data_IF_731852569593
#
_entry.id   IF_731852569593
#
_cell.length_a   1.000
_cell.length_b   1.000
_cell.length_c   1.000
_cell.angle_alpha   90.00
_cell.angle_beta   90.00
_cell.angle_gamma   90.00
#
_symmetry.space_group_name_H-M   'P 1'
#
loop_
_entity.id
_entity.type
_entity.pdbx_description
1 polymer ?
#
# COMPACT_ATOMS: atom_id res chain seq x y z
N UNK A 1 -23.42 -48.64 4.72
CA UNK A 1 -23.53 -46.93 4.21
C UNK A 1 -22.99 -46.26 4.97
N UNK A 2 -22.14 -45.75 4.72
CA UNK A 2 -21.01 -44.95 5.77
C UNK A 2 -21.96 -43.55 5.08
N UNK A 3 -22.22 -43.04 6.58
CA UNK A 3 -22.62 -41.60 6.54
C UNK A 3 -21.91 -40.83 7.06
N UNK A 4 -21.61 -39.74 5.97
CA UNK A 4 -20.74 -38.49 5.41
C UNK A 4 -20.89 -37.75 6.62
N UNK A 5 -19.30 -37.31 7.18
CA UNK A 5 -19.32 -36.45 8.14
C UNK A 5 -18.85 -35.09 7.91
N UNK A 6 -19.59 -34.41 6.64
CA UNK A 6 -19.25 -32.91 6.05
C UNK A 6 -19.78 -32.15 6.26
N UNK A 7 -19.84 -32.06 7.56
CA UNK A 7 -20.66 -30.92 8.31
C UNK A 7 -19.33 -29.95 8.82
N UNK A 8 -19.46 -28.91 7.73
CA UNK A 8 -18.46 -27.87 8.17
C UNK A 8 -18.68 -27.01 9.39
N UNK A 9 -17.96 -26.76 10.20
CA UNK A 9 -18.53 -26.01 11.44
C UNK A 9 -19.61 -24.72 11.71
N UNK A 10 -20.67 -25.27 12.21
CA UNK A 10 -21.51 -24.53 12.67
C UNK A 10 -20.96 -23.56 13.23
N UNK A 11 -21.31 -22.25 12.34
CA UNK A 11 -21.04 -20.88 12.72
C UNK A 11 -21.93 -20.86 14.77
N UNK A 12 -22.08 -20.17 15.08
CA UNK A 12 -22.54 -20.02 16.85
C UNK A 12 -24.00 -18.85 15.93
N UNK A 13 -24.83 -20.44 16.48
CA UNK A 13 -26.35 -19.76 16.29
C UNK A 13 -26.69 -18.59 17.22
N UNK A 14 -27.09 -17.37 16.66
CA UNK A 14 -27.18 -16.36 17.71
C UNK A 14 -28.62 -15.61 16.94
N UNK A 15 -30.11 -16.07 18.33
CA UNK A 15 -30.91 -15.59 18.15
C UNK A 15 -31.13 -14.14 18.00
N UNK A 16 -31.43 -13.54 16.73
CA UNK A 16 -32.09 -12.34 17.29
C UNK A 16 -32.64 -11.72 18.66
N UNK A 17 -31.79 -10.65 18.90
CA UNK A 17 -31.89 -9.88 20.41
C UNK A 17 -32.90 -8.75 20.63
N UNK A 18 -33.67 -8.76 19.57
CA UNK A 18 -34.51 -7.75 19.23
C UNK A 18 -35.99 -8.34 19.85
N UNK A 19 -37.08 -7.61 20.71
CA UNK A 19 -38.14 -7.73 20.84
C UNK A 19 -38.18 -8.70 22.64
N UNK A 20 -39.25 -10.05 22.31
CA UNK A 20 -39.33 -10.13 23.82
C UNK A 20 -38.48 -11.10 23.74
N UNK A 21 -36.93 -11.69 25.17
CA UNK A 21 -36.58 -12.76 25.24
C UNK A 21 -37.55 -13.28 26.30
N UNK A 22 -38.05 -13.83 26.03
CA UNK A 22 -38.86 -15.06 27.06
C UNK A 22 -37.80 -16.10 27.29
N UNK A 23 -36.95 -16.04 28.44
CA UNK A 23 -36.27 -17.49 29.06
C UNK A 23 -37.12 -18.30 30.36
N UNK A 24 -38.26 -18.24 30.22
CA UNK A 24 -39.06 -18.95 30.86
C UNK A 24 -39.23 -18.61 32.23
N UNK A 25 -38.65 -20.27 32.85
CA UNK A 25 -38.55 -19.67 34.66
C UNK A 25 -37.38 -18.87 35.00
N UNK A 26 -36.87 -17.84 34.08
CA UNK A 26 -35.81 -17.11 34.62
C UNK A 26 -36.62 -15.63 34.68
N UNK A 27 -37.49 -15.42 33.48
CA UNK A 27 -38.05 -14.23 33.84
C UNK A 27 -38.13 -13.69 32.46
N UNK A 28 -38.49 -12.31 31.90
CA UNK A 28 -38.72 -11.64 31.10
C UNK A 28 -37.93 -10.71 30.84
N UNK A 29 -37.02 -10.32 29.61
CA UNK A 29 -36.09 -9.43 29.30
C UNK A 29 -36.61 -8.63 28.23
N UNK A 30 -37.02 -7.35 28.59
CA UNK A 30 -36.95 -6.52 26.97
C UNK A 30 -35.96 -6.21 26.78
N UNK A 31 -35.58 -5.92 25.31
CA UNK A 31 -34.44 -5.09 24.94
C UNK A 31 -34.60 -4.07 23.82
N UNK A 32 -34.58 -2.94 23.73
CA UNK A 32 -34.82 -2.30 22.78
C UNK A 32 -33.62 -1.25 22.41
N UNK A 33 -33.20 -1.11 21.23
CA UNK A 33 -32.08 -0.91 20.37
C UNK A 33 -32.30 0.50 19.65
N UNK A 34 -32.10 1.44 20.25
CA UNK A 34 -32.38 2.89 19.32
C UNK A 34 -31.12 3.54 18.36
N UNK A 35 -31.04 4.06 17.66
CA UNK A 35 -29.61 4.77 16.81
C UNK A 35 -29.52 6.30 17.34
N UNK A 36 -28.22 6.97 17.94
CA UNK A 36 -27.99 7.81 18.36
C UNK A 36 -27.56 8.59 17.37
N UNK A 37 -26.42 8.25 16.85
CA UNK A 37 -25.76 9.10 15.33
C UNK A 37 -25.37 7.79 14.50
N UNK A 38 -24.21 8.12 13.75
CA UNK A 38 -23.17 7.38 12.99
C UNK A 38 -22.64 6.04 13.71
N UNK A 39 -22.40 6.63 15.22
CA UNK A 39 -20.79 5.49 15.59
C UNK A 39 -21.31 5.10 17.30
N UNK A 40 -22.75 5.20 17.35
CA UNK A 40 -23.71 4.73 18.96
C UNK A 40 -25.45 4.09 18.60
N UNK A 41 -25.18 3.48 19.32
CA UNK A 41 -26.68 3.08 18.96
C UNK A 41 -27.01 2.95 20.74
N UNK A 42 -28.38 3.48 21.30
CA UNK A 42 -28.70 2.95 22.63
C UNK A 42 -29.06 1.53 22.86
N UNK A 43 -28.92 0.78 24.05
CA UNK A 43 -29.25 -0.20 24.03
C UNK A 43 -29.61 -0.58 25.36
N UNK A 44 -31.65 -0.06 25.26
CA UNK A 44 -31.92 -0.44 26.97
C UNK A 44 -32.92 -1.53 27.26
N UNK A 45 -32.20 -2.15 28.75
CA UNK A 45 -32.87 -3.52 28.72
C UNK A 45 -33.56 -3.57 29.95
N UNK A 46 -35.09 -3.77 30.14
CA UNK A 46 -35.46 -4.17 31.04
C UNK A 46 -35.54 -5.33 31.62
N UNK A 47 -35.46 -5.60 32.94
CA UNK A 47 -35.60 -7.12 33.39
C UNK A 47 -37.06 -7.19 34.84
N UNK A 48 -37.87 -8.17 33.68
CA UNK A 48 -38.85 -8.09 34.32
C UNK A 48 -39.36 -9.72 35.09
N UNK A 49 -37.74 -10.24 35.81
CA UNK A 49 -37.51 -11.36 36.22
C UNK A 49 -37.07 -11.06 37.35
N UNK A 50 -36.87 -12.09 38.31
CA UNK A 50 -36.71 -12.57 39.78
C UNK A 50 -34.86 -12.11 39.75
N UNK A 51 -34.37 -12.56 39.19
CA UNK A 51 -32.77 -12.69 39.05
C UNK A 51 -32.07 -12.20 38.15
N UNK A 52 -30.45 -11.39 38.54
CA UNK A 52 -30.14 -10.64 37.42
C UNK A 52 -29.90 -11.39 36.52
N UNK A 53 -29.93 -10.79 35.33
CA UNK A 53 -29.52 -11.08 33.58
C UNK A 53 -28.41 -10.63 32.93
N UNK A 54 -27.51 -11.34 32.75
CA UNK A 54 -26.07 -10.71 31.76
C UNK A 54 -26.56 -10.59 30.78
N UNK A 55 -26.85 -9.50 29.64
CA UNK A 55 -26.99 -9.21 28.48
C UNK A 55 -25.64 -8.95 27.57
N UNK A 56 -25.15 -9.74 26.77
CA UNK A 56 -24.31 -9.89 25.95
C UNK A 56 -24.33 -9.79 24.55
N UNK A 57 -23.71 -8.53 23.67
CA UNK A 57 -23.86 -8.34 22.26
C UNK A 57 -22.92 -8.27 21.70
N UNK A 58 -22.43 -9.38 20.67
CA UNK A 58 -21.23 -9.97 19.97
C UNK A 58 -20.63 -8.85 19.58
N UNK A 59 -19.22 -8.34 18.73
CA UNK A 59 -19.23 -8.11 17.35
C UNK A 59 -19.73 -8.49 16.72
N UNK A 60 -19.92 -7.53 15.21
CA UNK A 60 -20.47 -9.04 14.06
C UNK A 60 -22.00 -9.01 14.17
N UNK A 61 -22.54 -8.41 14.96
CA UNK A 61 -23.86 -8.16 15.23
C UNK A 61 -24.44 -6.96 14.21
N UNK A 62 -25.36 -6.93 13.49
CA UNK A 62 -26.02 -5.90 12.79
C UNK A 62 -27.49 -5.50 13.14
N UNK A 63 -27.30 -4.16 13.28
CA UNK A 63 -28.57 -3.58 13.65
C UNK A 63 -29.36 -2.98 12.31
N UNK A 64 -30.58 -3.78 12.14
CA UNK A 64 -31.48 -3.69 10.84
C UNK A 64 -32.55 -2.62 10.97
N UNK A 65 -32.38 -1.57 10.66
CA UNK A 65 -33.46 -0.94 11.24
C UNK A 65 -35.13 -1.05 10.63
N UNK A 66 -35.88 -0.44 11.81
CA UNK A 66 -37.19 -1.18 11.22
C UNK A 66 -37.98 0.14 10.02
N UNK A 67 -37.47 1.06 10.13
CA UNK A 67 -37.77 2.09 8.80
C UNK A 67 -36.13 1.53 7.78
N UNK A 68 -36.93 1.43 6.87
CA UNK A 68 -35.74 1.10 5.66
C UNK A 68 -35.26 1.96 4.80
N UNK A 69 -35.22 3.22 5.32
CA UNK A 69 -34.76 5.18 5.08
C UNK A 69 -33.49 5.36 5.81
N UNK A 70 -33.39 4.31 6.44
CA UNK A 70 -32.38 4.51 7.56
C UNK A 70 -31.04 3.37 7.58
N UNK A 71 -30.02 3.94 7.98
CA UNK A 71 -28.71 3.16 7.83
C UNK A 71 -28.86 1.44 9.09
N UNK A 72 -28.33 0.61 7.68
CA UNK A 72 -28.41 -0.31 8.79
C UNK A 72 -26.37 -0.32 9.65
N UNK A 73 -26.54 -0.68 10.81
CA UNK A 73 -25.24 -0.38 11.59
C UNK A 73 -24.58 -2.05 11.92
N UNK A 74 -23.24 -1.67 12.38
CA UNK A 74 -22.77 -2.68 12.46
C UNK A 74 -21.81 -2.88 13.74
N UNK A 75 -21.77 -3.85 15.13
CA UNK A 75 -21.39 -3.86 16.44
C UNK A 75 -20.05 -3.60 16.00
N UNK A 76 -19.24 -3.08 16.29
CA UNK A 76 -17.70 -3.28 16.17
C UNK A 76 -17.38 -3.79 18.09
N UNK A 77 -17.47 -3.29 19.00
CA UNK A 77 -16.95 -3.31 20.25
C UNK A 77 -18.30 -3.94 20.78
N UNK A 78 -17.32 -5.43 21.44
CA UNK A 78 -18.41 -6.31 22.49
C UNK A 78 -19.43 -5.51 23.46
N UNK A 79 -20.55 -5.29 24.12
CA UNK A 79 -21.47 -4.94 25.11
C UNK A 79 -21.47 -5.96 25.99
N UNK A 80 -21.14 -5.73 27.22
CA UNK A 80 -21.59 -6.73 28.39
C UNK A 80 -21.90 -6.10 29.48
N UNK A 81 -23.48 -6.24 30.09
CA UNK A 81 -24.04 -5.68 31.21
C UNK A 81 -24.81 -6.71 31.83
N UNK A 82 -24.88 -6.40 33.50
CA UNK A 82 -26.15 -7.23 34.19
C UNK A 82 -27.18 -6.02 34.40
N UNK A 83 -28.46 -6.38 34.26
CA UNK A 83 -29.82 -6.11 34.47
C UNK A 83 -30.11 -6.34 35.73
N UNK A 84 -30.45 -5.60 36.92
CA UNK A 84 -30.96 -6.41 37.81
C UNK A 84 -32.26 -6.56 37.64
N UNK A 85 -32.75 -7.49 38.84
CA UNK A 85 -34.54 -7.65 38.86
C UNK A 85 -35.25 -6.24 38.92
N UNK A 86 -36.61 -6.12 38.46
CA UNK A 86 -37.29 -4.82 38.58
C UNK A 86 -36.40 -3.49 37.88
N UNK A 87 -35.15 -3.85 37.11
CA UNK A 87 -34.36 -3.11 37.07
C UNK A 87 -34.56 -2.39 35.34
N UNK A 88 -34.35 -1.05 34.92
CA UNK A 88 -34.12 -0.84 33.42
C UNK A 88 -32.18 -0.10 33.60
N UNK A 89 -31.73 -1.10 32.63
CA UNK A 89 -30.44 -0.53 32.24
C UNK A 89 -29.97 -0.06 31.05
N UNK A 90 -29.84 0.92 31.05
CA UNK A 90 -29.46 1.95 29.49
C UNK A 90 -27.67 1.87 29.15
N UNK A 91 -27.44 1.50 27.82
CA UNK A 91 -25.79 1.00 27.46
C UNK A 91 -25.71 1.82 26.23
N UNK A 92 -24.39 2.08 25.94
CA UNK A 92 -24.23 2.50 24.52
C UNK A 92 -23.41 1.84 23.99
N UNK A 93 -23.52 1.49 22.66
CA UNK A 93 -23.08 0.71 22.31
C UNK A 93 -21.80 0.92 20.81
N UNK A 94 -20.73 1.24 20.29
CA UNK A 94 -20.59 1.68 19.36
C UNK A 94 -20.39 0.53 18.51
N UNK A 95 -20.84 1.66 17.38
CA UNK A 95 -21.39 0.88 15.88
C UNK A 95 -20.89 1.72 14.61
N UNK A 96 -20.93 1.51 13.85
CA UNK A 96 -20.66 2.08 11.78
C UNK A 96 -21.84 1.84 11.44
N UNK A 97 -21.74 2.67 10.80
CA UNK A 97 -22.94 3.01 9.48
C UNK A 97 -22.54 2.42 8.31
N UNK A 98 -23.71 0.87 7.56
CA UNK A 98 -23.09 0.44 6.29
C UNK A 98 -23.18 0.63 5.41
N UNK A 99 -24.34 2.04 5.19
CA UNK A 99 -24.81 2.42 3.73
C UNK A 99 -25.10 3.92 3.70
N UNK A 100 -23.88 4.28 3.22
CA UNK A 100 -23.49 5.98 2.91
C UNK A 100 -24.68 6.72 2.65
N UNK A 101 -25.07 6.27 1.50
CA UNK A 101 -26.59 7.26 1.21
C UNK A 101 -27.74 7.45 1.80
N UNK A 102 -27.92 6.06 2.47
CA UNK A 102 -29.07 6.28 3.68
C UNK A 102 -29.11 7.23 4.73
N UNK A 103 -30.36 7.36 5.12
CA UNK A 103 -30.27 8.57 6.35
C UNK A 103 -29.57 8.34 7.68
N UNK A 104 -29.08 9.10 8.38
CA UNK A 104 -28.33 8.95 9.68
C UNK A 104 -29.37 8.65 10.90
N UNK A 105 -28.89 8.03 11.63
CA UNK A 105 -29.99 7.01 12.40
C UNK A 105 -29.93 8.38 13.49
N UNK A 106 -31.17 8.40 14.35
CA UNK A 106 -31.20 9.06 15.17
C UNK A 106 -32.01 8.40 16.59
N UNK A 107 -32.12 9.55 17.56
CA UNK A 107 -33.28 8.40 18.89
C UNK A 107 -34.60 8.25 18.96
N UNK A 108 -34.98 8.35 17.81
CA UNK A 108 -36.36 7.49 17.61
C UNK A 108 -36.32 6.31 16.35
N UNK A 109 -35.17 6.05 15.93
CA UNK A 109 -34.92 4.94 14.93
C UNK A 109 -35.00 3.72 15.42
N UNK A 110 -35.65 2.77 15.45
CA UNK A 110 -35.42 1.15 16.57
C UNK A 110 -34.61 0.33 15.37
N UNK A 111 -34.11 0.00 15.93
CA UNK A 111 -33.58 -1.24 15.46
C UNK A 111 -33.45 -2.84 15.91
N UNK A 112 -33.79 -3.86 14.83
CA UNK A 112 -33.81 -5.24 14.99
C UNK A 112 -32.45 -5.78 14.95
N UNK A 113 -31.60 -7.13 15.04
CA UNK A 113 -30.52 -7.75 15.07
C UNK A 113 -30.38 -8.93 14.37
N UNK A 114 -29.91 -8.76 13.81
CA UNK A 114 -29.10 -9.73 12.69
C UNK A 114 -27.82 -10.30 12.77
N UNK A 115 -27.23 -11.49 12.60
CA UNK A 115 -25.94 -11.95 12.03
C UNK A 115 -25.23 -11.00 10.80
N UNK A 116 -24.21 -10.71 11.12
CA UNK A 116 -23.33 -10.42 9.65
C UNK A 116 -23.61 -11.58 8.76
N UNK A 117 -23.94 -11.09 7.54
CA UNK A 117 -23.74 -11.99 6.40
C UNK A 117 -22.40 -11.85 6.01
N UNK A 118 -21.73 -10.84 5.75
CA UNK A 118 -20.29 -10.64 5.22
C UNK A 118 -19.03 -11.28 5.89
N UNK A 119 -18.39 -12.38 5.54
CA UNK A 119 -17.27 -11.95 6.18
C UNK A 119 -15.50 -10.98 6.40
N UNK A 120 -16.05 -10.20 4.89
CA UNK A 120 -14.91 -9.43 4.86
C UNK A 120 -15.73 -8.12 5.94
N UNK A 121 -16.92 -7.94 6.63
CA UNK A 121 -17.24 -6.83 7.41
C UNK A 121 -17.05 -7.54 9.11
N UNK A 122 -16.83 -8.89 8.86
CA UNK A 122 -16.42 -9.56 10.17
C UNK A 122 -15.02 -9.54 10.16
N UNK A 123 -13.89 -9.40 9.42
CA UNK A 123 -12.62 -9.31 9.20
C UNK A 123 -12.61 -7.95 9.51
N UNK A 124 -13.15 -7.04 8.69
CA UNK A 124 -12.93 -5.52 9.07
C UNK A 124 -12.85 -5.04 10.46
N UNK A 125 -14.13 -5.17 11.20
CA UNK A 125 -15.07 -4.87 12.45
C UNK A 125 -13.88 -5.41 13.55
N UNK A 126 -13.28 -6.88 13.52
CA UNK A 126 -12.15 -6.84 14.50
C UNK A 126 -10.51 -6.37 13.95
N UNK A 127 -10.11 -6.47 12.93
CA UNK A 127 -9.49 -5.65 12.64
C UNK A 127 -9.26 -4.09 13.74
N UNK A 128 -10.59 -3.31 13.34
CA UNK A 128 -11.08 -2.16 13.62
C UNK A 128 -11.06 -2.29 15.49
N UNK A 129 -11.26 -3.55 16.04
CA UNK A 129 -11.45 -3.51 16.85
C UNK A 129 -10.34 -4.10 18.00
N UNK A 130 -9.23 -4.28 17.03
CA UNK A 130 -7.82 -4.41 17.65
C UNK A 130 -7.13 -3.08 17.73
N UNK A 131 -7.68 -2.63 16.44
CA UNK A 131 -6.84 -1.15 16.74
C UNK A 131 -6.94 0.32 18.06
N UNK A 132 -5.69 0.58 18.48
CA UNK A 132 -6.00 1.12 19.11
C UNK A 132 -6.50 2.95 19.07
N UNK A 133 -6.44 3.49 17.85
CA UNK A 133 -6.93 4.62 17.62
C UNK A 133 -8.74 4.21 17.32
N UNK A 134 -9.41 5.83 17.57
CA UNK A 134 -10.98 5.32 17.75
C UNK A 134 -11.11 6.56 17.10
N UNK A 135 -12.34 6.85 15.90
CA UNK A 135 -12.93 7.54 15.69
C UNK A 135 -13.43 8.01 14.32
N UNK A 136 -13.73 8.38 13.73
CA UNK A 136 -14.48 8.47 12.32
C UNK A 136 -13.97 7.63 11.24
N UNK A 137 -12.64 7.82 11.26
CA UNK A 137 -12.19 6.90 10.51
C UNK A 137 -12.65 5.43 10.40
N UNK A 138 -12.65 4.88 11.58
CA UNK A 138 -13.45 3.68 11.55
C UNK A 138 -14.73 3.44 10.62
N UNK A 139 -15.91 4.46 10.89
CA UNK A 139 -17.12 4.77 9.74
C UNK A 139 -16.46 4.98 8.48
N UNK A 140 -15.63 5.63 7.66
CA UNK A 140 -15.23 5.50 6.39
C UNK A 140 -14.16 4.19 5.78
N UNK A 141 -13.88 3.49 6.77
CA UNK A 141 -12.82 2.03 5.87
C UNK A 141 -14.61 1.62 5.70
N UNK A 142 -15.62 1.06 6.86
CA UNK A 142 -16.90 0.71 6.25
C UNK A 142 -17.24 1.13 5.09
N UNK A 143 -17.42 2.43 4.73
CA UNK A 143 -18.19 2.88 3.42
C UNK A 143 -16.84 2.75 2.69
N UNK A 144 -16.38 3.07 2.76
CA UNK A 144 -15.14 2.52 1.33
C UNK A 144 -15.16 0.74 1.03
N UNK A 145 -15.41 0.40 1.89
CA UNK A 145 -16.05 -1.32 1.47
C UNK A 145 -16.87 -1.77 1.08
N UNK A 146 -18.27 -0.89 1.63
CA UNK A 146 -19.31 -1.34 1.25
C UNK A 146 -20.24 -0.50 0.34
N UNK A 147 -19.91 1.14 -0.12
CA UNK A 147 -20.03 2.01 -1.02
C UNK A 147 -18.76 2.12 -1.61
N UNK A 148 -17.77 1.73 -1.76
CA UNK A 148 -16.37 2.18 -2.86
C UNK A 148 -16.56 3.62 -2.26
N UNK A 149 -16.64 4.45 -1.34
CA UNK A 149 -16.78 5.73 -0.99
C UNK A 149 -15.20 6.11 -1.52
N UNK A 150 -15.14 7.58 -2.18
CA UNK A 150 -13.92 8.29 -2.42
C UNK A 150 -13.76 9.47 -1.39
N UNK A 151 -12.85 9.45 -1.04
CA UNK A 151 -12.41 11.42 0.05
C UNK A 151 -13.11 12.05 -0.13
N UNK A 152 -13.54 12.42 -1.31
CA UNK A 152 -14.43 13.77 -1.30
C UNK A 152 -16.08 13.48 -0.59
N UNK A 153 -16.15 12.32 -1.47
CA UNK A 153 -17.54 11.62 -0.86
C UNK A 153 -18.13 11.81 0.74
N UNK A 154 -17.01 11.26 1.50
CA UNK A 154 -16.84 10.84 2.86
C UNK A 154 -16.63 12.16 3.42
N UNK A 155 -16.00 12.65 3.08
CA UNK A 155 -15.58 14.35 3.92
C UNK A 155 -16.87 15.01 3.62
N UNK A 156 -17.47 15.03 2.93
CA UNK A 156 -18.88 15.79 2.74
C UNK A 156 -20.30 15.07 3.78
N UNK A 157 -20.27 13.86 4.42
CA UNK A 157 -21.02 13.46 5.23
C UNK A 157 -20.03 13.64 6.18
N UNK A 158 -18.92 13.22 6.70
CA UNK A 158 -18.02 13.05 8.17
C UNK A 158 -17.59 14.45 8.80
N UNK A 159 -17.47 14.56 10.30
CA UNK A 159 -17.37 15.49 10.95
C UNK A 159 -16.58 14.55 12.18
N UNK A 160 -15.23 15.36 12.30
CA UNK A 160 -13.83 15.79 11.68
C UNK A 160 -13.93 14.95 10.19
N UNK A 161 -13.61 15.90 9.27
CA UNK A 161 -13.18 15.47 8.24
C UNK A 161 -11.48 14.20 8.59
N UNK A 162 -11.71 13.07 7.65
CA UNK A 162 -10.57 12.41 7.41
C UNK A 162 -9.43 13.59 6.57
N UNK A 163 -7.90 13.57 6.86
CA UNK A 163 -7.51 13.48 6.35
C UNK A 163 -6.72 12.07 5.04
N UNK A 164 -6.50 13.01 3.76
CA UNK A 164 -5.67 12.24 2.89
C UNK A 164 -5.03 10.61 3.22
N UNK A 165 -4.43 10.97 4.06
CA UNK A 165 -3.35 9.51 4.71
C UNK A 165 -4.26 8.88 5.13
N UNK A 166 -5.17 9.32 6.21
CA UNK A 166 -5.84 8.55 6.74
C UNK A 166 -6.79 7.92 5.69
N UNK A 167 -7.21 7.94 4.52
CA UNK A 167 -8.17 7.37 3.68
C UNK A 167 -7.16 6.45 3.10
N UNK A 168 -6.14 6.90 2.71
CA UNK A 168 -5.04 6.02 2.08
C UNK A 168 -4.83 5.00 3.08
N UNK A 169 -4.46 4.99 4.11
CA UNK A 169 -4.36 3.91 5.39
C UNK A 169 -5.76 3.23 5.82
N UNK A 170 -6.91 3.37 5.54
CA UNK A 170 -8.30 2.84 5.20
C UNK A 170 -8.21 1.70 4.21
N UNK A 171 -7.78 2.67 3.17
CA UNK A 171 -7.69 1.73 1.55
C UNK A 171 -6.91 0.69 1.75
N UNK A 172 -5.61 0.84 2.70
CA UNK A 172 -4.38 -0.48 2.34
C UNK A 172 -5.22 -1.66 3.82
N UNK A 173 -6.07 -1.39 4.73
CA UNK A 173 -6.80 -2.06 5.38
C UNK A 173 -7.76 -2.81 4.62
N UNK A 174 -8.53 -2.58 3.67
CA UNK A 174 -9.66 -2.23 3.07
C UNK A 174 -9.86 -3.66 1.75
N UNK A 175 -8.70 -3.17 0.95
CA UNK A 175 -8.44 -3.87 0.16
C UNK A 175 -8.34 -5.35 -0.02
N UNK A 176 -7.43 -5.70 0.90
CA UNK A 176 -7.26 -7.10 1.34
C UNK A 176 -8.55 -8.04 1.45
N UNK A 177 -9.46 -7.48 1.73
CA UNK A 177 -10.44 -7.79 1.99
C UNK A 177 -12.03 -7.87 0.78
N UNK A 178 -11.52 -7.43 -0.27
CA UNK A 178 -12.22 -7.07 -1.45
C UNK A 178 -12.26 -8.34 -1.95
N UNK A 179 -13.42 -8.32 -3.12
CA UNK A 179 -13.69 -9.57 -3.87
C UNK A 179 -12.91 -9.21 -5.35
N UNK A 180 -12.69 -10.33 -6.52
CA UNK A 180 -12.28 -9.86 -7.36
C UNK A 180 -12.93 -8.81 -8.32
N UNK A 181 -14.22 -8.65 -7.85
CA UNK A 181 -15.30 -8.46 -9.15
C UNK A 181 -15.21 -6.37 -8.19
N UNK A 182 -15.25 -6.06 -7.00
CA UNK A 182 -15.10 -5.06 -6.45
C UNK A 182 -13.77 -4.07 -6.21
N UNK A 183 -12.51 -5.36 -5.96
CA UNK A 183 -11.48 -4.55 -6.20
C UNK A 183 -11.14 -3.67 -7.19
N UNK A 184 -11.20 -3.96 -8.66
CA UNK A 184 -10.68 -3.40 -9.83
C UNK A 184 -11.95 -2.26 -9.89
N UNK A 185 -12.91 -2.09 -9.37
CA UNK A 185 -13.51 -0.66 -9.31
C UNK A 185 -13.18 -0.05 -8.21
N UNK A 186 -13.08 -0.30 -7.16
CA UNK A 186 -12.55 0.61 -6.33
C UNK A 186 -11.44 1.13 -6.47
N UNK A 187 -10.38 0.32 -7.21
CA UNK A 187 -8.83 0.56 -7.18
C UNK A 187 -8.98 1.93 -8.77
N UNK A 188 -9.79 1.58 -9.50
CA UNK A 188 -10.03 2.56 -10.52
C UNK A 188 -10.75 4.12 -10.29
N UNK A 189 -11.33 3.85 -8.79
CA UNK A 189 -12.20 4.74 -8.68
C UNK A 189 -10.78 6.11 -7.71
N UNK A 190 -9.78 5.15 -6.97
CA UNK A 190 -8.71 5.54 -6.01
C UNK A 190 -7.65 5.78 -6.88
N UNK A 191 -7.70 5.11 -7.98
CA UNK A 191 -6.17 6.24 -8.90
C UNK A 191 -6.37 7.42 -9.33
N UNK A 192 -5.36 8.02 -8.10
CA UNK A 192 -5.73 9.73 -8.35
C UNK A 192 -3.86 9.71 -7.78
N UNK A 193 -3.53 11.19 -8.56
CA UNK A 193 -2.23 11.41 -7.79
C UNK A 193 -2.58 12.00 -6.36
N UNK A 194 -3.65 13.04 -6.08
CA UNK A 194 -3.42 13.00 -5.00
C UNK A 194 -3.26 12.10 -4.01
N UNK A 195 -4.09 10.68 -4.22
CA UNK A 195 -3.90 9.43 -3.13
C UNK A 195 -2.09 8.48 -3.25
N UNK A 196 -1.83 8.99 -4.39
CA UNK A 196 -0.21 9.10 -4.34
C UNK A 196 0.29 9.94 -3.60
N UNK A 197 -0.10 10.94 -3.26
CA UNK A 197 0.76 12.31 -2.59
C UNK A 197 0.39 12.49 -0.82
N UNK A 198 -0.46 11.14 -0.59
CA UNK A 198 -0.91 11.30 1.07
C UNK A 198 0.21 10.80 2.47
N UNK A 199 1.42 12.08 2.14
CA UNK A 199 2.50 12.05 2.65
C UNK A 199 2.36 11.10 3.57
N UNK A 200 1.36 11.29 5.04
CA UNK A 200 0.92 10.80 6.09
C UNK A 200 0.68 9.27 6.07
N UNK A 201 0.41 8.91 5.05
CA UNK A 201 0.56 7.32 5.14
C UNK A 201 1.33 6.16 5.29
N UNK A 202 0.67 5.34 6.28
CA UNK A 202 1.74 3.76 6.46
C UNK A 202 2.51 3.30 4.97
N UNK A 203 4.27 3.12 5.13
CA UNK A 203 4.60 2.39 4.36
C UNK A 203 3.70 0.89 3.80
N UNK A 204 3.05 0.22 4.77
CA UNK A 204 2.18 -1.28 3.95
C UNK A 204 1.14 -0.73 3.66
N UNK A 205 0.66 0.29 3.86
CA UNK A 205 -1.01 1.08 3.23
C UNK A 205 -0.26 1.21 1.55
N UNK A 206 0.10 2.18 1.92
CA UNK A 206 0.50 2.70 0.26
C UNK A 206 1.25 1.49 -0.71
N UNK A 207 1.92 0.21 0.15
CA UNK A 207 2.71 -0.57 -0.95
C UNK A 207 1.72 -1.34 -1.31
N UNK A 208 0.46 -1.68 -0.34
CA UNK A 208 -0.69 -2.51 -0.61
C UNK A 208 -1.64 -2.18 -2.16
N UNK A 209 -1.89 -0.64 -1.82
CA UNK A 209 -2.38 0.05 -2.83
C UNK A 209 -1.64 0.11 -3.90
N UNK A 210 -0.76 0.15 -4.09
CA UNK A 210 0.54 -0.04 -5.35
C UNK A 210 0.65 -1.66 -6.13
N UNK A 211 0.70 -2.19 -5.37
CA UNK A 211 0.81 -3.69 -5.81
C UNK A 211 -1.08 -3.41 -6.22
N UNK A 212 -1.81 -3.87 -5.72
CA UNK A 212 -3.16 -3.72 -6.04
C UNK A 212 -3.61 -2.53 -7.85
N UNK A 213 -2.99 -1.57 -7.74
CA UNK A 213 -3.21 -0.92 -9.14
C UNK A 213 -2.43 -1.55 -10.05
N UNK A 214 -1.07 -2.25 -9.74
CA UNK A 214 0.01 -2.95 -10.98
C UNK A 214 -0.45 -4.25 -11.30
N UNK A 215 -1.54 -5.01 -10.20
CA UNK A 215 -2.16 -6.27 -10.48
C UNK A 215 -3.27 -6.20 -11.19
N UNK A 216 -4.28 -5.75 -10.89
CA UNK A 216 -5.47 -5.58 -11.13
C UNK A 216 -5.92 -4.42 -12.57
N UNK A 217 -5.05 -3.49 -12.87
CA UNK A 217 -5.35 -1.85 -13.65
C UNK A 217 -3.92 -2.15 -14.34
N UNK A 218 -2.71 -2.83 -14.92
CA UNK A 218 -1.90 -2.74 -15.37
C UNK A 218 -1.45 -1.57 -16.33
N UNK A 219 -2.31 -1.55 -17.03
CA UNK A 219 -2.28 -0.23 -18.13
C UNK A 219 -2.61 0.69 -17.81
N UNK A 220 -3.53 1.22 -17.55
CA UNK A 220 -4.09 2.17 -16.18
C UNK A 220 -3.31 3.05 -15.71
N UNK A 221 -2.22 1.63 -14.65
CA UNK A 221 -1.33 2.20 -13.85
C UNK A 221 -0.21 2.83 -14.44
N UNK A 222 -0.08 2.22 -15.95
CA UNK A 222 1.14 3.26 -16.13
C UNK A 222 1.32 4.22 -17.36
N UNK A 223 -0.29 4.22 -17.70
CA UNK A 223 -0.57 5.20 -18.51
C UNK A 223 -0.83 6.88 -17.08
N UNK A 224 -1.49 6.23 -16.33
CA UNK A 224 -1.43 7.08 -15.18
C UNK A 224 0.03 7.61 -14.64
N UNK A 225 1.25 6.67 -14.51
CA UNK A 225 2.46 7.54 -14.21
C UNK A 225 2.98 8.10 -14.86
N UNK A 226 2.92 7.47 -16.19
CA UNK A 226 3.63 8.22 -17.21
C UNK A 226 2.89 9.45 -17.53
N UNK A 227 1.61 9.58 -17.14
CA UNK A 227 1.14 11.12 -17.19
C UNK A 227 1.38 11.99 -16.66
N UNK A 228 1.48 11.50 -15.21
CA UNK A 228 1.72 12.10 -13.88
C UNK A 228 3.11 12.09 -13.19
N UNK A 229 4.64 11.86 -14.23
CA UNK A 229 5.77 11.40 -14.39
C UNK A 229 6.07 12.64 -13.60
N UNK A 230 6.48 13.77 -14.35
CA UNK A 230 7.07 15.18 -13.54
C UNK A 230 6.12 15.49 -12.57
N UNK A 231 4.68 15.03 -12.42
CA UNK A 231 4.35 15.97 -10.83
C UNK A 231 4.82 14.92 -9.75
N UNK A 232 5.00 13.70 -10.00
CA UNK A 232 5.49 12.69 -8.95
C UNK A 232 6.65 12.80 -8.48
N UNK A 233 7.68 12.94 -9.93
CA UNK A 233 9.22 13.41 -9.69
C UNK A 233 9.40 14.80 -8.72
N UNK A 234 8.55 15.94 -8.76
CA UNK A 234 8.61 17.23 -8.49
C UNK A 234 8.41 17.00 -6.50
N UNK A 235 7.93 15.66 -6.29
CA UNK A 235 7.67 15.63 -4.85
C UNK A 235 9.45 15.47 -4.44
N UNK A 236 9.96 15.29 -4.57
CA UNK A 236 11.56 14.70 -4.48
C UNK A 236 12.60 15.66 -4.50
N UNK A 237 12.34 16.89 -4.43
CA UNK A 237 12.79 18.22 -4.73
C UNK A 237 12.72 19.01 -2.89
N UNK A 238 14.16 19.45 -3.08
CA UNK A 238 14.44 20.25 -1.82
C UNK A 238 13.46 20.25 -0.61
N UNK A 239 12.55 21.20 -1.56
CA UNK A 239 11.00 21.62 -1.01
C UNK A 239 10.21 20.94 0.45
N UNK A 240 10.46 19.59 -0.60
CA UNK A 240 9.63 18.22 0.33
C UNK A 240 11.19 17.91 1.58
N UNK A 241 10.24 18.68 2.83
CA UNK A 241 10.96 19.10 4.19
C UNK A 241 11.08 17.17 4.54
N UNK A 242 11.94 16.67 5.14
CA UNK A 242 12.31 15.92 6.18
C UNK A 242 11.26 14.40 6.79
N UNK A 243 9.98 15.44 6.76
CA UNK A 243 8.96 14.38 7.47
C UNK A 243 8.70 13.72 5.78
N UNK A 244 9.07 14.17 4.64
CA UNK A 244 8.59 13.73 3.64
C UNK A 244 9.12 12.30 2.92
N UNK A 245 10.47 12.60 3.35
CA UNK A 245 11.71 11.62 2.77
C UNK A 245 11.23 9.87 3.28
N UNK A 246 10.78 9.99 4.48
CA UNK A 246 10.56 8.57 4.60
C UNK A 246 9.55 8.00 3.65
N UNK A 247 8.19 8.68 3.49
CA UNK A 247 7.00 8.37 2.34
C UNK A 247 7.47 8.20 0.98
N UNK A 248 8.40 9.25 0.85
CA UNK A 248 9.40 9.19 -1.01
C UNK A 248 10.11 7.51 -0.54
N UNK A 249 10.76 7.42 -0.19
CA UNK A 249 11.70 6.38 0.18
C UNK A 249 10.47 4.86 0.01
N UNK A 250 9.27 5.30 1.00
CA UNK A 250 8.36 4.27 0.93
C UNK A 250 8.15 3.60 -0.55
N UNK A 251 7.15 4.83 -1.22
CA UNK A 251 6.96 5.33 -2.21
C UNK A 251 7.42 4.39 -3.53
N UNK A 252 8.93 5.26 -3.65
CA UNK A 252 10.55 4.56 -4.47
C UNK A 252 10.09 3.09 -4.20
N UNK A 253 9.97 2.69 -3.20
CA UNK A 253 10.22 1.13 -2.88
C UNK A 253 9.27 0.13 -3.13
N UNK A 254 7.79 0.86 -3.16
CA UNK A 254 6.42 -0.01 -4.13
C UNK A 254 6.78 0.30 -5.06
N UNK A 255 7.10 1.31 -5.57
CA UNK A 255 6.79 1.44 -7.26
C UNK A 255 7.77 0.13 -7.66
N UNK A 256 8.98 -0.10 -7.32
CA UNK A 256 9.86 -0.84 -8.02
C UNK A 256 9.83 -2.37 -7.57
N UNK A 257 8.79 -2.11 -6.41
CA UNK A 257 8.18 -4.12 -5.83
C UNK A 257 7.02 -3.96 -6.83
N UNK A 258 6.30 -3.13 -7.51
CA UNK A 258 5.33 -3.45 -8.32
C UNK A 258 5.61 -4.30 -9.74
N UNK A 259 6.59 -4.53 -10.02
CA UNK A 259 7.23 -5.23 -11.27
C UNK A 259 6.68 -4.58 -12.20
N UNK A 260 6.34 -3.92 -12.54
CA UNK A 260 5.57 -2.88 -13.47
C UNK A 260 6.62 -2.06 -14.06
N UNK A 261 7.63 -2.18 -15.34
CA UNK A 261 8.44 -1.15 -15.86
C UNK A 261 8.42 0.33 -15.85
N UNK A 262 6.91 0.85 -16.38
CA UNK A 262 6.86 2.47 -15.96
C UNK A 262 6.82 3.26 -14.06
N UNK A 263 6.55 1.83 -13.32
CA UNK A 263 6.81 2.23 -12.17
C UNK A 263 8.21 2.58 -11.71
N UNK A 264 8.83 1.63 -12.46
CA UNK A 264 10.10 1.03 -12.32
C UNK A 264 11.04 2.84 -12.30
N UNK A 265 10.95 3.16 -13.72
CA UNK A 265 11.19 4.24 -14.32
C UNK A 265 10.81 5.64 -13.24
N UNK A 266 9.81 5.90 -12.85
CA UNK A 266 9.47 6.78 -12.15
C UNK A 266 10.24 7.03 -10.68
N UNK A 267 9.96 5.23 -10.41
CA UNK A 267 10.41 5.06 -9.06
C UNK A 267 12.53 5.58 -9.17
N UNK A 268 13.05 5.38 -10.16
CA UNK A 268 13.98 5.70 -10.28
C UNK A 268 14.83 6.83 -10.56
N UNK A 269 13.92 7.83 -11.44
CA UNK A 269 14.20 9.16 -11.34
C UNK A 269 13.51 10.05 -10.27
N UNK A 270 12.49 9.69 -9.37
CA UNK A 270 12.64 10.38 -7.81
C UNK A 270 13.48 10.20 -7.05
N UNK A 271 14.30 8.62 -6.72
CA UNK A 271 15.46 8.31 -6.17
C UNK A 271 16.62 9.29 -6.42
N UNK A 272 17.10 9.48 -7.79
CA UNK A 272 17.98 9.55 -8.73
C UNK A 272 17.95 11.83 -8.22
N UNK A 273 16.98 12.55 -8.57
CA UNK A 273 16.52 13.58 -8.38
C UNK A 273 16.64 14.10 -6.70
N UNK A 274 16.13 13.49 -5.72
CA UNK A 274 16.00 14.15 -3.98
C UNK A 274 17.78 13.87 -4.13
N UNK A 275 18.85 12.25 -4.72
CA UNK A 275 19.68 12.88 -4.31
C UNK A 275 20.95 13.46 -4.72
N UNK A 276 20.80 13.66 -5.91
CA UNK A 276 20.91 14.99 -6.90
C UNK A 276 20.90 16.51 -6.21
N UNK A 277 19.59 16.52 -5.35
CA UNK A 277 19.38 17.71 -5.11
C UNK A 277 19.99 17.81 -3.26
N UNK A 278 20.28 16.69 -2.81
CA UNK A 278 21.13 16.41 -1.65
C UNK A 278 22.86 16.66 -1.52
N UNK A 279 23.42 15.85 -2.67
CA UNK A 279 24.41 15.88 -3.33
C UNK A 279 24.80 17.72 -3.49
N UNK A 280 23.91 18.64 -4.25
CA UNK A 280 24.08 19.89 -4.54
C UNK A 280 23.98 20.40 -3.03
N UNK A 281 22.66 20.59 -1.99
CA UNK A 281 23.10 20.96 -1.10
C UNK A 281 24.31 20.88 -0.51
N UNK A 282 24.27 19.54 -0.25
CA UNK A 282 25.89 18.71 0.67
C UNK A 282 27.17 19.29 0.13
N UNK A 283 27.20 19.62 -1.23
CA UNK A 283 28.56 20.38 -2.22
C UNK A 283 28.88 21.82 -1.58
N UNK A 284 27.93 22.34 -1.27
CA UNK A 284 28.06 23.96 -0.67
C UNK A 284 28.59 23.61 0.48
N UNK A 285 28.84 22.59 1.23
CA UNK A 285 29.26 22.54 2.41
C UNK A 285 30.28 21.56 2.76
N UNK A 286 30.37 20.14 1.74
CA UNK A 286 31.50 19.17 1.95
C UNK A 286 32.99 19.29 0.44
N UNK A 287 33.43 18.74 0.68
CA UNK A 287 34.54 18.81 -0.44
C UNK A 287 34.01 17.46 -1.44
N UNK A 288 34.53 17.47 -2.54
CA UNK A 288 33.95 17.28 -3.60
C UNK A 288 33.76 15.67 -3.76
N UNK A 289 35.11 14.78 -3.06
CA UNK A 289 35.52 13.75 -3.19
C UNK A 289 34.54 12.85 -2.21
N UNK A 290 33.79 13.65 -0.99
CA UNK A 290 32.84 13.20 -0.45
C UNK A 290 31.55 12.78 -1.26
N UNK A 291 31.40 13.62 -2.09
CA UNK A 291 30.08 13.36 -3.65
C UNK A 291 30.41 12.37 -3.77
N UNK A 292 31.50 12.17 -4.29
CA UNK A 292 31.68 11.22 -5.20
C UNK A 292 31.36 9.49 -4.99
N UNK A 293 31.94 9.46 -3.34
CA UNK A 293 31.64 8.13 -2.71
C UNK A 293 30.05 7.81 -2.60
N UNK A 294 29.51 9.27 -2.17
CA UNK A 294 27.63 9.27 -2.13
C UNK A 294 27.37 8.39 -2.95
N UNK A 295 27.82 9.53 -4.26
CA UNK A 295 27.28 8.81 -5.96
C UNK A 295 27.48 7.31 -5.93
N UNK A 296 28.25 7.15 -6.05
CA UNK A 296 28.88 5.34 -5.93
C UNK A 296 27.60 4.70 -5.31
N UNK A 297 28.18 4.81 -3.84
CA UNK A 297 26.95 4.27 -2.87
C UNK A 297 25.40 4.14 -3.22
N UNK A 298 25.18 5.45 -3.86
CA UNK A 298 23.62 5.36 -4.48
C UNK A 298 23.11 4.68 -5.76
N UNK A 299 24.31 4.44 -6.57
CA UNK A 299 24.73 4.18 -7.42
C UNK A 299 24.51 2.36 -7.31
N UNK A 300 25.52 1.86 -6.54
CA UNK A 300 25.29 0.88 -5.88
C UNK A 300 23.89 0.21 -5.11
N UNK A 301 23.05 1.15 -4.42
CA UNK A 301 22.02 1.21 -4.45
C UNK A 301 20.87 0.50 -5.14
N UNK A 302 20.94 1.95 -6.64
CA UNK A 302 20.08 1.38 -7.10
C UNK A 302 20.39 0.66 -8.47
N UNK A 303 21.54 0.03 -8.38
CA UNK A 303 21.91 -1.57 -9.18
C UNK A 303 21.19 -2.61 -8.06
N UNK A 304 21.20 -2.36 -6.57
CA UNK A 304 20.59 -3.56 -5.71
C UNK A 304 19.58 -3.69 -5.88
N UNK A 305 18.43 -2.67 -6.16
CA UNK A 305 17.02 -2.41 -6.03
C UNK A 305 16.80 -3.50 -7.50
N UNK A 306 17.62 -3.35 -8.23
CA UNK A 306 17.30 -3.09 -9.78
C UNK A 306 17.56 -4.80 -10.00
N UNK A 307 18.63 -5.28 -9.62
CA UNK A 307 19.34 -6.67 -9.60
C UNK A 307 18.36 -7.49 -8.69
N UNK A 308 17.28 -6.83 -7.99
CA UNK A 308 16.87 -7.57 -6.65
C UNK A 308 15.63 -8.29 -7.46
N UNK A 309 15.34 -8.34 -9.40
CA UNK A 309 14.74 -9.41 -9.92
C UNK A 309 14.44 -8.83 -11.19
N UNK A 310 14.20 -7.23 -11.37
CA UNK A 310 13.98 -6.91 -12.43
C UNK A 310 15.21 -6.35 -13.30
N UNK A 311 15.38 -7.41 -14.50
CA UNK A 311 16.59 -6.68 -15.85
C UNK A 311 16.11 -5.47 -16.72
N UNK A 312 14.75 -5.07 -16.31
CA UNK A 312 14.41 -3.90 -17.06
C UNK A 312 14.78 -2.24 -16.10
N UNK A 313 14.69 -2.62 -14.65
CA UNK A 313 14.68 -1.98 -14.11
C UNK A 313 16.53 -1.31 -14.05
N UNK A 314 16.99 -2.57 -14.36
CA UNK A 314 18.64 -2.39 -14.15
C UNK A 314 19.14 -1.88 -15.40
N UNK A 315 18.78 -2.25 -16.50
CA UNK A 315 18.74 -1.67 -18.13
C UNK A 315 18.06 -0.05 -17.98
N UNK A 316 17.41 0.26 -17.09
CA UNK A 316 16.75 1.27 -17.24
C UNK A 316 17.07 2.38 -16.11
N UNK A 317 17.85 2.05 -14.94
CA UNK A 317 18.85 2.68 -14.18
C UNK A 317 20.13 2.81 -15.10
N UNK A 318 20.63 2.22 -15.88
CA UNK A 318 21.81 2.14 -16.75
C UNK A 318 21.70 3.47 -17.18
N UNK A 319 20.32 3.72 -18.12
CA UNK A 319 20.16 4.35 -19.11
C UNK A 319 20.10 5.75 -18.77
N UNK A 320 18.83 5.92 -17.40
CA UNK A 320 19.10 7.04 -16.35
C UNK A 320 20.29 7.61 -16.07
N UNK A 321 21.26 7.00 -15.30
CA UNK A 321 22.46 7.13 -15.26
C UNK A 321 23.42 7.61 -16.12
N UNK A 322 23.57 6.91 -17.65
CA UNK A 322 24.20 7.18 -18.74
C UNK A 322 23.78 9.07 -19.24
N UNK A 323 22.50 9.04 -19.28
CA UNK A 323 21.77 10.33 -19.47
C UNK A 323 22.05 11.75 -18.76
N UNK A 324 22.19 11.13 -17.11
CA UNK A 324 22.62 12.30 -16.50
C UNK A 324 24.07 12.80 -16.09
N UNK A 325 24.94 11.32 -16.66
CA UNK A 325 26.61 11.61 -16.35
C UNK A 325 26.89 12.83 -18.03
N UNK A 326 26.44 12.73 -19.04
CA UNK A 326 26.30 13.54 -20.13
C UNK A 326 26.51 14.72 -20.22
N UNK A 327 25.23 15.63 -19.02
CA UNK A 327 24.72 16.72 -18.97
C UNK A 327 25.94 17.53 -18.02
N UNK A 328 26.48 16.72 -17.80
CA UNK A 328 27.19 17.85 -16.29
C UNK A 328 28.84 18.31 -16.82
N UNK A 329 29.16 17.84 -18.90
CA UNK A 329 30.62 17.71 -18.87
C UNK A 329 30.55 18.87 -19.84
N UNK A 330 29.59 19.28 -20.81
CA UNK A 330 30.17 20.05 -22.15
C UNK A 330 29.80 21.48 -21.83
N UNK A 331 30.38 21.86 -21.61
CA UNK A 331 30.76 23.71 -22.13
C UNK A 331 30.76 23.55 -23.67
N UNK A 332 30.16 23.89 -24.59
CA UNK A 332 30.28 24.58 -25.83
C UNK A 332 30.96 23.40 -26.86
N UNK A 333 30.81 22.37 -27.74
CA UNK A 333 30.68 21.55 -28.94
C UNK A 333 30.16 22.77 -30.18
N UNK A 334 30.95 23.84 -30.40
CA UNK A 334 30.64 23.63 -32.35
C UNK A 334 30.74 22.55 -32.78
N UNK A 335 29.57 22.51 -33.91
CA UNK A 335 29.62 21.14 -34.90
C UNK A 335 29.73 20.06 -34.40
N UNK A 336 28.68 19.42 -34.06
CA UNK A 336 28.35 17.29 -34.09
C UNK A 336 27.22 17.42 -35.12
N UNK A 337 27.57 16.62 -35.86
CA UNK A 337 26.78 16.00 -37.10
C UNK A 337 26.18 14.45 -36.49
N UNK A 338 24.87 14.64 -36.86
CA UNK A 338 24.26 13.34 -37.14
C UNK A 338 25.24 11.85 -36.64
N UNK A 339 25.11 11.77 -35.40
CA UNK A 339 25.26 10.14 -35.45
C UNK A 339 25.35 10.22 -33.41
N UNK A 340 24.49 9.78 -33.07
CA UNK A 340 24.04 8.55 -31.58
C UNK A 340 25.10 7.73 -31.32
N UNK A 341 25.26 7.63 -30.14
CA UNK A 341 26.04 6.82 -29.84
C UNK A 341 25.84 5.10 -29.77
N UNK A 342 26.95 5.09 -31.21
CA UNK A 342 27.15 3.60 -31.75
C UNK A 342 27.62 2.45 -30.96
N UNK A 343 27.68 1.80 -30.22
CA UNK A 343 28.08 0.65 -29.46
C UNK A 343 29.20 0.16 -30.21
N UNK A 344 30.96 0.68 -30.25
CA UNK A 344 31.96 0.26 -30.86
C UNK A 344 31.63 -1.14 -29.82
N UNK A 345 32.52 -2.13 -31.17
CA UNK A 345 32.44 -3.81 -30.53
C UNK A 345 33.51 -3.67 -31.50
N UNK A 346 35.00 -4.00 -31.05
CA UNK A 346 35.64 -4.55 -31.43
C UNK A 346 35.65 -5.56 -32.52
N UNK A 347 35.73 -5.59 -33.92
CA UNK A 347 35.24 -6.59 -34.36
C UNK A 347 37.01 -7.07 -35.29
N UNK A 348 37.23 -8.29 -34.63
CA UNK A 348 38.30 -9.14 -34.82
C UNK A 348 37.87 -9.89 -36.31
N UNK A 349 38.29 -10.18 -37.36
CA UNK A 349 38.15 -11.09 -37.87
C UNK A 349 37.54 -12.44 -37.96
N UNK A 350 36.42 -12.78 -37.82
CA UNK A 350 35.37 -14.04 -38.45
C UNK A 350 34.06 -13.83 -38.07
N UNK A 351 33.43 -13.25 -38.74
CA UNK A 351 32.00 -13.22 -38.15
C UNK A 351 31.46 -14.36 -37.58
N UNK A 352 30.76 -13.91 -36.69
CA UNK A 352 29.58 -14.56 -35.43
C UNK A 352 29.84 -13.79 -34.26
N UNK A 353 28.40 -13.21 -33.53
CA UNK A 353 28.27 -12.59 -32.25
C UNK A 353 27.77 -13.86 -31.70
N UNK A 354 28.61 -13.88 -30.49
CA UNK A 354 28.46 -14.73 -29.55
C UNK A 354 27.98 -14.20 -28.26
N UNK A 355 27.22 -14.13 -27.81
CA UNK A 355 27.04 -12.91 -26.43
C UNK A 355 27.08 -14.19 -25.08
N UNK A 356 28.34 -13.99 -25.19
CA UNK A 356 28.82 -15.14 -23.93
C UNK A 356 29.46 -13.73 -22.63
N UNK A 357 28.16 -14.31 -21.82
CA UNK A 357 28.98 -14.13 -20.59
C UNK A 357 28.36 -12.97 -19.59
N UNK A 358 27.16 -13.00 -18.99
CA UNK A 358 26.56 -11.71 -18.23
C UNK A 358 27.00 -11.69 -16.87
N UNK A 359 28.38 -12.47 -16.64
CA UNK A 359 29.23 -12.39 -14.91
C UNK A 359 29.58 -10.41 -14.95
N UNK A 360 29.90 -9.69 -15.72
CA UNK A 360 30.60 -8.55 -15.30
C UNK A 360 29.79 -7.57 -15.54
N UNK A 361 29.33 -6.33 -15.15
CA UNK A 361 29.00 -5.30 -15.30
C UNK A 361 30.09 -4.50 -15.17
N UNK A 362 31.20 -3.29 -16.11
CA UNK A 362 31.99 -2.76 -15.78
C UNK A 362 31.61 -1.58 -16.00
N UNK A 363 31.20 -0.51 -14.97
CA UNK A 363 31.00 1.41 -15.28
C UNK A 363 32.20 1.84 -14.99
N UNK A 364 32.78 2.66 -16.34
CA UNK A 364 34.02 3.05 -16.44
C UNK A 364 33.51 4.70 -16.56
N UNK A 365 33.98 5.65 -15.52
CA UNK A 365 34.17 7.32 -15.95
C UNK A 365 35.19 7.54 -16.34
N UNK A 366 35.22 8.09 -17.43
CA UNK A 366 36.38 8.72 -18.04
C UNK A 366 36.22 10.34 -18.83
N UNK A 367 37.34 10.74 -18.79
CA UNK A 367 37.32 11.91 -19.33
C UNK A 367 37.35 12.35 -20.72
N UNK A 368 36.80 13.47 -20.92
CA UNK A 368 36.90 14.15 -22.35
C UNK A 368 37.90 13.49 -23.10
N UNK A 369 38.94 13.41 -23.10
CA UNK A 369 39.75 12.63 -23.77
C UNK A 369 40.20 11.00 -23.27
N UNK A 370 39.28 10.40 -22.75
CA UNK A 370 39.02 8.94 -23.00
C UNK A 370 40.31 8.45 -21.36
N UNK A 371 40.64 9.43 -20.74
CA UNK A 371 41.75 9.07 -19.29
C UNK A 371 40.38 8.78 -17.89
N UNK A 372 40.33 7.33 -17.31
CA UNK A 372 40.06 7.42 -15.88
C UNK A 372 40.11 8.37 -15.12
N UNK A 373 38.75 8.99 -14.68
CA UNK A 373 38.88 9.97 -13.95
C UNK A 373 39.02 9.29 -12.21
N UNK A 374 39.75 10.21 -11.26
CA UNK A 374 39.89 9.55 -9.82
C UNK A 374 39.03 9.02 -8.81
N UNK A 375 39.10 8.00 -8.62
CA UNK A 375 38.09 6.61 -7.85
C UNK A 375 37.48 6.14 -9.51
N UNK A 376 37.78 6.37 -10.59
CA UNK A 376 37.38 4.81 -12.19
C UNK A 376 38.67 3.98 -11.97
N UNK A 377 38.95 3.26 -10.66
CA UNK A 377 39.35 1.92 -10.58
C UNK A 377 39.28 0.47 -11.60
N UNK A 378 39.74 0.43 -11.69
CA UNK A 378 39.73 -0.94 -12.98
C UNK A 378 39.74 -2.60 -12.23
N UNK A 379 38.36 -1.84 -12.47
CA UNK A 379 38.01 -3.54 -11.52
C UNK A 379 38.06 -4.95 -12.49
N UNK A 380 39.26 -5.19 -12.69
CA UNK A 380 39.69 -6.10 -13.30
C UNK A 380 39.86 -7.57 -13.01
N UNK A 381 38.74 -8.19 -13.21
CA UNK A 381 38.82 -9.83 -12.33
C UNK A 381 39.55 -10.73 -12.59
N UNK A 382 40.78 -10.11 -12.92
CA UNK A 382 41.92 -11.26 -13.13
C UNK A 382 43.31 -10.89 -12.46
N UNK A 383 43.43 -9.40 -11.82
CA UNK A 383 44.72 -9.51 -11.12
C UNK A 383 44.86 -8.55 -10.33
N UNK A 384 43.66 -7.96 -9.11
CA UNK A 384 44.47 -7.41 -7.85
C UNK A 384 43.02 -7.27 -7.16
N UNK A 385 42.44 -8.50 -6.39
CA UNK A 385 42.08 -7.87 -4.52
C UNK A 385 40.31 -7.73 -4.78
N UNK A 386 39.79 -8.45 -6.43
CA UNK A 386 38.22 -8.38 -6.04
C UNK A 386 37.38 -9.02 -5.26
N UNK A 387 36.37 -9.17 -4.66
CA UNK A 387 35.16 -9.60 -4.27
C UNK A 387 34.83 -10.46 -5.37
N UNK A 388 35.17 -12.06 -4.99
CA UNK A 388 34.70 -12.79 -5.56
C UNK A 388 33.09 -12.87 -5.74
N UNK A 389 32.18 -13.53 -6.22
CA UNK A 389 30.71 -14.01 -6.04
C UNK A 389 30.92 -14.64 -4.36
N UNK A 390 31.43 -15.76 -4.36
CA UNK A 390 31.79 -15.81 -2.79
C UNK A 390 32.34 -15.37 -1.98
N UNK A 391 32.62 -14.38 -1.89
CA UNK A 391 33.28 -12.63 -1.12
C UNK A 391 31.40 -11.69 -0.73
N UNK A 392 30.44 -12.30 -1.61
CA UNK A 392 28.98 -11.08 -1.68
C UNK A 392 28.68 -11.98 0.02
N UNK A 393 27.92 -10.80 0.34
CA UNK A 393 26.74 -11.30 1.54
C UNK A 393 26.30 -12.49 0.71
N UNK A 394 25.80 -13.39 1.35
CA UNK A 394 25.05 -14.45 1.02
C UNK A 394 23.67 -14.24 0.51
N UNK A 395 23.05 -13.34 0.93
CA UNK A 395 21.68 -12.50 0.22
C UNK A 395 21.53 -11.99 -1.30
N UNK A 396 23.20 -11.62 -1.76
CA UNK A 396 23.46 -11.18 -2.96
C UNK A 396 23.87 -12.27 -3.50
N UNK A 397 24.75 -13.24 -3.20
CA UNK A 397 25.00 -14.68 -4.02
C UNK A 397 23.55 -14.97 -4.59
N UNK A 398 22.29 -15.37 -3.78
CA UNK A 398 21.19 -15.98 -3.82
C UNK A 398 20.27 -15.30 -4.56
N UNK A 399 20.31 -13.68 -4.43
CA UNK A 399 19.94 -12.98 -5.52
C UNK A 399 20.46 -12.83 -6.93
N UNK A 400 21.64 -12.66 -7.37
CA UNK A 400 22.46 -13.45 -8.44
C UNK A 400 21.99 -14.37 -8.63
N UNK A 401 22.19 -15.95 -8.29
CA UNK A 401 21.67 -17.36 -8.62
C UNK A 401 20.55 -16.89 -9.26
N UNK A 402 19.41 -16.38 -8.52
CA UNK A 402 17.73 -16.02 -9.09
C UNK A 402 17.63 -15.66 -10.21
N UNK A 403 18.36 -14.68 -10.19
CA UNK A 403 18.42 -13.32 -11.81
C UNK A 403 19.13 -14.39 -12.98
N UNK A 404 20.32 -14.97 -12.77
CA UNK A 404 20.56 -15.87 -13.58
C UNK A 404 19.53 -16.80 -14.05
N UNK A 405 19.00 -17.50 -12.71
CA UNK A 405 18.04 -18.89 -12.91
C UNK A 405 16.45 -18.16 -14.02
N UNK A 406 16.66 -17.26 -13.59
CA UNK A 406 15.28 -16.22 -14.17
C UNK A 406 15.66 -16.14 -15.62
N UNK A 407 17.01 -15.18 -16.32
CA UNK A 407 17.35 -15.18 -17.09
C UNK A 407 17.47 -16.25 -18.27
N UNK A 408 17.93 -17.24 -17.36
CA UNK A 408 18.32 -19.36 -18.76
C UNK A 408 16.47 -19.63 -18.13
N UNK A 409 15.60 -19.21 -17.43
CA UNK A 409 14.39 -19.84 -17.76
C UNK A 409 13.34 -19.13 -19.13
N UNK A 410 13.62 -17.21 -19.01
CA UNK A 410 13.05 -16.46 -20.01
C UNK A 410 13.00 -16.87 -21.71
N UNK A 411 14.70 -17.62 -22.50
CA UNK A 411 14.71 -18.48 -23.32
C UNK A 411 14.43 -17.01 -24.59
N UNK A 412 14.89 -15.87 -24.34
CA UNK A 412 15.75 -15.32 -25.05
C UNK A 412 16.63 -15.92 -26.21
N UNK A 413 16.47 -15.78 -27.39
CA UNK A 413 17.27 -16.73 -28.28
C UNK A 413 18.50 -15.99 -28.29
N UNK A 414 19.26 -16.73 -28.04
CA UNK A 414 21.27 -16.68 -28.48
C UNK A 414 21.28 -15.59 -29.21
#
# INVERSE_FOLDING_TARGET
MTVDDGQGPMGPFFPSLDGLIDLGSLGKVIVEITGEDLSEVNVKAKNEGTQPLEVSLHPGLKFVPEDSRYQEMYLIDPLTFSVPPGMTVDKRARVVCLAMKKEEPHSNVRFRTAPAERDDLCALGEEMRRSPIRGPWDQAMFWILTDGATLPTINERMFPRISQGQYVNGLGSVLPWLDDETTPKLAKNVLSLDTLLATTTNPNALDTLIQTWASEMPEEFDQFLATNREAIASLFTKEAQYLVQRYLIGLATSLLNSGRSEAGIVALECLLRTTRDHLIATERELNRRVLQEAYGNLMLLVLQVALGGNANAARLAFEVLAKHHYTEGSQEVQDVSERGPTLETDLDGDGKAELTDWSTIVIRFTDEEGNLLPGGERYDTNRDGALTLDDLPPNLIEAHKAAKKAAEDLKVGA
#
